data_IF_788710121577
#
_entry.id   IF_788710121577
#
_cell.length_a   1.000
_cell.length_b   1.000
_cell.length_c   1.000
_cell.angle_alpha   90.00
_cell.angle_beta   90.00
_cell.angle_gamma   90.00
#
_symmetry.space_group_name_H-M   'P 1'
#
loop_
_entity.id
_entity.type
_entity.pdbx_description
1 polymer ?
#
# COMPACT_ATOMS: atom_id res chain seq x y z
N UNK A 1 4.41 18.52 -3.63
CA UNK A 1 5.10 17.53 -4.45
C UNK A 1 5.64 16.31 -4.56
N UNK A 2 4.90 15.86 -5.61
CA UNK A 2 5.69 14.41 -5.33
C UNK A 2 7.02 13.70 -5.74
N UNK A 3 7.34 13.60 -5.01
CA UNK A 3 8.86 12.75 -5.34
C UNK A 3 8.84 11.50 -5.73
N UNK A 4 8.52 11.17 -7.09
CA UNK A 4 8.40 9.97 -7.79
C UNK A 4 10.03 9.52 -7.38
N UNK A 5 9.61 8.19 -6.74
CA UNK A 5 11.28 7.59 -6.70
C UNK A 5 11.01 6.29 -7.49
N UNK A 6 12.24 6.05 -8.50
CA UNK A 6 11.98 4.79 -9.08
C UNK A 6 12.61 3.47 -8.50
N UNK A 7 12.05 2.39 -9.13
CA UNK A 7 12.51 1.08 -8.94
C UNK A 7 13.50 0.69 -7.53
N UNK A 8 12.58 0.18 -6.52
CA UNK A 8 13.57 -0.43 -5.72
C UNK A 8 13.64 -1.74 -5.85
N UNK A 9 14.96 -2.25 -6.35
CA UNK A 9 15.40 -3.47 -6.05
C UNK A 9 15.71 -4.20 -4.84
N UNK A 10 14.63 -4.93 -4.19
CA UNK A 10 14.98 -5.45 -2.91
C UNK A 10 15.89 -6.94 -3.35
N UNK A 11 16.94 -7.21 -3.08
CA UNK A 11 17.61 -8.00 -2.86
C UNK A 11 18.81 -8.27 -4.41
N UNK A 12 19.88 -8.25 -4.00
CA UNK A 12 20.91 -9.75 -4.88
C UNK A 12 20.47 -10.80 -4.63
N UNK A 13 19.75 -11.39 -5.89
CA UNK A 13 19.75 -13.29 -5.66
C UNK A 13 19.23 -13.27 -6.67
N UNK A 14 20.32 -14.11 -7.66
CA UNK A 14 19.67 -14.57 -8.69
C UNK A 14 19.25 -15.76 -8.44
N UNK A 15 18.09 -16.03 -8.66
CA UNK A 15 17.45 -17.51 -8.37
C UNK A 15 16.83 -17.27 -9.77
N UNK A 16 16.87 -18.23 -10.48
CA UNK A 16 15.86 -18.97 -11.63
C UNK A 16 14.35 -19.26 -11.20
N UNK A 17 13.75 -18.39 -10.90
CA UNK A 17 12.59 -18.97 -10.43
C UNK A 17 11.68 -19.59 -10.90
N UNK A 18 11.25 -20.57 -11.31
CA UNK A 18 10.38 -21.45 -11.83
C UNK A 18 8.78 -20.29 -11.62
N UNK A 19 8.56 -19.93 -12.95
CA UNK A 19 7.22 -18.99 -13.70
C UNK A 19 6.02 -20.05 -12.56
N UNK A 20 5.66 -19.75 -11.26
CA UNK A 20 4.10 -20.29 -10.73
C UNK A 20 3.05 -19.48 -11.69
N UNK A 21 2.68 -20.49 -12.16
CA UNK A 21 1.28 -21.01 -12.97
C UNK A 21 -0.05 -20.01 -12.02
N UNK A 22 0.34 -18.67 -11.48
CA UNK A 22 -0.70 -18.26 -10.73
C UNK A 22 -1.18 -16.70 -11.13
N UNK A 23 -1.86 -16.15 -11.97
CA UNK A 23 -1.68 -14.74 -11.66
C UNK A 23 -2.54 -14.29 -10.47
N UNK A 24 -1.72 -13.78 -10.04
CA UNK A 24 -1.85 -12.64 -8.85
C UNK A 24 -3.11 -11.48 -9.14
N UNK A 25 -3.92 -11.72 -7.89
CA UNK A 25 -5.10 -11.04 -8.36
C UNK A 25 -4.97 -9.78 -7.70
N UNK A 26 -5.06 -8.68 -8.76
CA UNK A 26 -4.95 -7.32 -8.84
C UNK A 26 -6.01 -6.60 -7.66
N UNK A 27 -5.18 -6.13 -6.60
CA UNK A 27 -5.38 -5.95 -5.33
C UNK A 27 -5.31 -4.51 -5.05
N UNK A 28 -5.97 -3.95 -4.74
CA UNK A 28 -5.51 -2.12 -4.39
C UNK A 28 -6.08 -2.54 -2.36
N UNK A 29 -4.92 -2.52 -1.82
CA UNK A 29 -5.32 -2.42 -0.20
C UNK A 29 -5.37 -0.89 0.19
N UNK A 30 -6.36 -0.39 1.43
CA UNK A 30 -6.77 0.78 1.16
C UNK A 30 -6.64 1.18 2.68
N UNK A 31 -5.64 2.31 3.25
CA UNK A 31 -5.33 2.25 4.14
C UNK A 31 -6.15 3.71 4.95
N UNK A 32 -7.21 3.54 5.51
CA UNK A 32 -8.22 4.42 6.16
C UNK A 32 -8.43 4.65 7.09
N UNK A 33 -8.24 6.16 7.51
CA UNK A 33 -8.51 6.23 8.81
C UNK A 33 -8.59 8.40 8.77
N UNK A 34 -8.82 9.14 9.62
CA UNK A 34 -9.00 10.25 9.99
C UNK A 34 -7.60 11.01 9.62
N UNK A 35 -7.75 12.62 9.52
CA UNK A 35 -6.62 13.36 8.75
C UNK A 35 -5.47 13.09 10.16
N UNK A 36 -4.40 13.32 9.90
CA UNK A 36 -3.15 13.20 11.28
C UNK A 36 -3.16 11.85 12.29
N UNK A 37 -3.89 10.70 11.64
CA UNK A 37 -3.94 9.80 12.43
C UNK A 37 -2.69 8.56 12.17
N UNK A 38 -1.55 9.40 11.38
CA UNK A 38 -0.48 8.37 11.28
C UNK A 38 -0.40 7.41 9.73
N UNK A 39 -1.43 7.55 8.90
CA UNK A 39 -1.30 6.53 7.45
C UNK A 39 0.06 6.63 7.07
N UNK A 40 0.33 7.86 6.91
CA UNK A 40 1.53 8.37 6.13
C UNK A 40 2.47 7.51 6.79
N UNK A 41 2.77 7.74 7.77
CA UNK A 41 4.27 7.17 8.66
C UNK A 41 3.77 5.68 9.07
N UNK A 42 2.60 5.08 9.03
CA UNK A 42 2.19 3.52 8.92
C UNK A 42 3.11 2.61 7.64
N UNK A 43 2.44 3.75 6.31
CA UNK A 43 3.04 3.32 5.19
C UNK A 43 4.44 3.62 4.51
N UNK A 44 4.78 4.64 5.45
CA UNK A 44 6.62 4.77 5.27
C UNK A 44 7.02 3.77 6.57
N UNK A 45 6.81 3.16 7.35
CA UNK A 45 7.02 1.80 7.90
C UNK A 45 6.99 0.62 6.83
N UNK A 46 5.50 0.37 6.15
CA UNK A 46 5.93 -0.87 5.38
C UNK A 46 6.62 -0.53 4.60
N UNK A 47 6.93 0.69 3.84
CA UNK A 47 8.13 0.55 3.06
C UNK A 47 9.55 0.17 2.98
N UNK A 48 9.57 0.93 4.59
CA UNK A 48 10.91 0.15 5.25
C UNK A 48 11.00 -1.76 5.61
N UNK A 49 9.94 -1.83 5.76
CA UNK A 49 9.80 -3.02 6.14
C UNK A 49 10.03 -4.48 5.21
N UNK A 50 9.60 -3.20 3.63
CA UNK A 50 9.49 -4.21 2.39
C UNK A 50 10.78 -4.12 1.51
N UNK A 51 11.31 -3.01 1.56
CA UNK A 51 13.14 -2.51 0.84
C UNK A 51 14.16 -2.46 2.18
N UNK A 52 13.92 -2.69 3.71
CA UNK A 52 14.76 -2.27 4.10
C UNK A 52 15.58 -1.00 4.92
N UNK A 53 15.04 -0.01 3.91
CA UNK A 53 15.09 1.51 4.13
C UNK A 53 14.32 2.15 4.09
N UNK A 54 14.12 3.50 4.61
CA UNK A 54 13.00 4.57 4.55
C UNK A 54 13.11 4.97 2.89
N UNK A 55 12.23 5.67 2.53
CA UNK A 55 11.73 7.02 1.34
C UNK A 55 12.49 7.59 1.92
N UNK A 56 13.47 8.67 0.28
CA UNK A 56 13.94 9.72 0.47
C UNK A 56 12.97 10.87 1.35
N UNK A 57 11.94 10.76 0.50
CA UNK A 57 11.33 11.79 0.87
C UNK A 57 10.35 11.70 2.54
N UNK A 58 10.56 12.99 3.28
CA UNK A 58 10.48 12.90 4.50
C UNK A 58 8.49 13.61 4.63
N UNK A 59 8.15 13.72 3.29
CA UNK A 59 6.45 14.27 3.50
C UNK A 59 5.71 12.47 2.52
N UNK A 60 4.79 12.73 1.50
CA UNK A 60 3.93 11.58 1.49
C UNK A 60 4.75 11.69 -0.17
N UNK A 61 5.02 10.50 -0.46
CA UNK A 61 5.55 9.96 -1.43
C UNK A 61 4.51 8.33 -2.33
N UNK A 62 5.67 8.28 -3.67
CA UNK A 62 4.88 7.20 -4.43
C UNK A 62 6.34 6.29 -4.33
N UNK A 63 5.86 5.19 -4.87
CA UNK A 63 7.35 4.12 -5.28
C UNK A 63 6.32 2.68 -6.25
N UNK A 64 7.23 2.22 -6.31
CA UNK A 64 7.18 0.87 -6.79
C UNK A 64 8.11 -0.03 -6.27
N UNK A 65 7.55 -1.07 -5.26
CA UNK A 65 8.60 -2.03 -4.49
C UNK A 65 9.05 -3.19 -5.78
N UNK A 66 10.04 -3.45 -6.37
CA UNK A 66 9.93 -5.12 -7.07
C UNK A 66 9.89 -6.37 -5.54
N UNK A 67 9.24 -6.95 -5.99
CA UNK A 67 9.11 -8.63 -5.69
C UNK A 67 9.55 -9.53 -6.62
N UNK A 68 10.10 -10.79 -6.28
CA UNK A 68 10.27 -11.63 -6.96
C UNK A 68 8.86 -12.61 -7.55
N UNK A 69 7.95 -12.27 -6.83
CA UNK A 69 6.72 -13.10 -7.04
C UNK A 69 5.35 -12.27 -7.82
N UNK A 70 5.79 -10.84 -7.75
CA UNK A 70 5.04 -9.49 -8.70
C UNK A 70 5.77 -9.16 -9.69
N UNK A 71 4.68 -9.78 -10.82
CA UNK A 71 5.74 -9.08 -12.22
C UNK A 71 6.03 -8.05 -12.41
N UNK A 72 5.23 -6.79 -11.90
CA UNK A 72 5.10 -5.61 -12.29
C UNK A 72 5.22 -4.64 -11.15
N UNK A 73 5.50 -5.63 -9.52
CA UNK A 73 6.07 -4.74 -8.07
C UNK A 73 4.76 -4.68 -7.58
N UNK A 74 4.85 -4.23 -6.25
CA UNK A 74 3.96 -3.04 -5.52
C UNK A 74 4.34 -1.97 -5.31
N UNK A 75 3.15 -1.77 -6.19
CA UNK A 75 2.80 0.23 -5.76
C UNK A 75 2.28 0.43 -4.71
N UNK A 76 3.15 1.83 -3.90
CA UNK A 76 2.87 2.25 -2.66
C UNK A 76 2.52 3.68 -3.05
N UNK A 77 1.61 4.41 -2.65
CA UNK A 77 1.35 5.61 -2.29
C UNK A 77 0.93 6.10 -0.57
N UNK A 78 1.57 6.62 -0.02
CA UNK A 78 0.79 7.44 1.08
C UNK A 78 0.21 8.64 1.02
N UNK A 79 -0.11 9.29 -0.58
CA UNK A 79 -0.62 9.99 -0.54
C UNK A 79 -2.40 9.70 -0.35
N UNK A 80 -3.13 10.41 0.82
CA UNK A 80 -4.08 10.33 1.20
C UNK A 80 -5.55 11.25 1.46
N UNK A 81 -5.07 12.83 1.00
CA UNK A 81 -5.94 13.91 1.26
C UNK A 81 -6.96 14.12 0.34
N UNK A 82 -7.52 14.54 0.53
CA UNK A 82 -9.00 14.55 -0.80
C UNK A 82 -9.32 15.16 -2.16
N UNK A 83 -7.87 15.96 -2.65
CA UNK A 83 -7.73 16.31 -3.89
C UNK A 83 -6.37 15.21 -4.44
N UNK A 84 -6.04 14.54 -3.25
CA UNK A 84 -4.99 14.04 -4.06
C UNK A 84 -4.72 12.16 -4.29
N UNK A 85 -5.15 12.11 -4.10
CA UNK A 85 -5.26 9.90 -4.54
C UNK A 85 -5.26 9.87 -5.43
N UNK A 86 -6.07 10.01 -6.33
CA UNK A 86 -6.59 9.77 -7.81
C UNK A 86 -5.59 9.41 -8.50
N UNK A 87 -4.49 10.92 -9.07
CA UNK A 87 -3.06 10.68 -9.59
C UNK A 87 -2.28 9.91 -9.32
N UNK A 88 -1.82 9.81 -7.96
CA UNK A 88 -0.84 8.60 -7.64
C UNK A 88 -1.24 7.17 -8.06
N UNK A 89 -2.60 6.38 -7.49
CA UNK A 89 -3.05 5.45 -7.79
C UNK A 89 -3.48 5.35 -9.09
N UNK A 90 -3.38 5.93 -10.26
CA UNK A 90 -3.62 5.87 -11.75
C UNK A 90 -2.06 5.99 -12.20
N UNK A 91 -1.22 6.31 -11.23
CA UNK A 91 0.20 6.21 -12.39
C UNK A 91 0.69 4.43 -11.30
N UNK A 92 0.35 4.17 -10.33
CA UNK A 92 0.70 2.74 -10.21
C UNK A 92 -0.06 1.90 -11.02
N UNK A 93 -1.47 1.95 -11.56
CA UNK A 93 -2.37 1.18 -12.51
C UNK A 93 -2.05 0.85 -13.35
N UNK A 94 -1.06 2.58 -14.15
CA UNK A 94 -0.42 2.65 -15.22
C UNK A 94 0.47 1.75 -15.77
N UNK A 95 0.90 1.72 -14.33
CA UNK A 95 2.95 0.97 -14.35
C UNK A 95 2.16 -0.51 -14.13
N UNK A 96 1.29 -0.76 -14.18
CA UNK A 96 0.35 -2.25 -14.21
C UNK A 96 0.98 -3.26 -12.46
N UNK A 97 0.87 -2.34 -11.55
CA UNK A 97 1.41 -2.95 -10.68
C UNK A 97 -0.03 -3.86 -10.14
N UNK A 98 0.40 -5.38 -9.46
CA UNK A 98 -0.58 -6.06 -9.16
C UNK A 98 -1.57 -5.68 -7.98
N UNK A 99 -0.50 -5.40 -7.12
CA UNK A 99 -0.71 -5.10 -5.70
C UNK A 99 -0.23 -3.51 -5.31
N UNK A 100 -1.52 -2.53 -5.08
CA UNK A 100 -1.30 -1.47 -4.73
C UNK A 100 -1.67 -1.08 -3.29
N UNK A 101 -0.40 -0.12 -2.59
CA UNK A 101 -1.15 -0.45 -1.10
C UNK A 101 -1.43 1.38 -1.46
N UNK A 102 -2.44 2.13 -0.81
CA UNK A 102 -2.75 3.38 -0.67
C UNK A 102 -3.13 4.01 0.80
N UNK A 103 -3.53 5.29 1.11
CA UNK A 103 -4.07 5.46 1.97
C UNK A 103 -5.43 6.24 1.38
N UNK A 104 -6.26 6.60 2.13
CA UNK A 104 -7.35 7.05 2.26
C UNK A 104 -8.09 8.34 3.84
N UNK A 105 -8.52 9.22 3.44
CA UNK A 105 -9.68 9.78 4.55
C UNK A 105 -11.23 8.53 4.59
N UNK A 106 -11.79 8.79 6.29
CA UNK A 106 -12.63 7.98 6.31
C UNK A 106 -14.07 8.55 5.56
N UNK A 107 -13.34 10.04 4.71
CA UNK A 107 -14.42 10.94 4.14
C UNK A 107 -14.96 10.33 2.45
N UNK A 108 -16.14 10.28 2.58
CA UNK A 108 -16.54 9.45 1.31
C UNK A 108 -15.81 9.61 0.19
N UNK A 109 -15.24 10.78 -0.11
CA UNK A 109 -14.30 10.97 -1.79
C UNK A 109 -13.20 10.39 -1.84
N UNK A 110 -12.31 10.31 -0.91
CA UNK A 110 -11.20 9.64 -1.25
C UNK A 110 -11.88 8.33 -1.26
N UNK A 111 -12.10 7.29 -0.32
CA UNK A 111 -12.99 6.27 -0.46
C UNK A 111 -13.92 6.10 -1.92
N UNK A 112 -14.35 6.61 -2.16
CA UNK A 112 -15.10 6.67 -3.62
C UNK A 112 -14.29 6.47 -4.80
N UNK A 113 -13.03 7.55 -4.60
CA UNK A 113 -11.62 7.25 -5.80
C UNK A 113 -11.40 5.81 -6.33
N UNK A 114 -11.12 5.42 -4.15
CA UNK A 114 -10.24 3.69 -4.57
C UNK A 114 -11.42 2.80 -5.46
N UNK A 115 -13.16 3.05 -4.61
CA UNK A 115 -13.60 1.99 -5.23
C UNK A 115 -13.80 2.33 -6.90
N UNK A 116 -13.95 3.63 -7.64
CA UNK A 116 -13.91 3.47 -8.56
C UNK A 116 -12.88 3.33 -9.42
N UNK A 117 -11.97 3.43 -9.75
CA UNK A 117 -10.55 3.15 -9.46
C UNK A 117 -10.31 1.83 -9.92
N UNK A 118 -10.31 1.13 -9.09
CA UNK A 118 -10.62 -0.10 -8.99
C UNK A 118 -11.95 -0.93 -9.74
N UNK A 119 -12.87 -0.33 -9.50
CA UNK A 119 -13.55 -1.42 -10.49
C UNK A 119 -13.45 -1.16 -11.87
N UNK A 120 -13.29 0.39 -12.18
CA UNK A 120 -12.25 0.56 -14.18
C UNK A 120 -11.36 -0.02 -14.08
N UNK A 121 -10.28 -0.85 -13.59
CA UNK A 121 -9.28 -1.30 -13.89
C UNK A 121 -9.36 -2.79 -13.28
N UNK A 122 -10.56 -3.53 -12.93
CA UNK A 122 -10.51 -4.89 -12.72
C UNK A 122 -9.55 -5.21 -11.01
N UNK A 123 -9.69 -4.24 -10.19
CA UNK A 123 -8.82 -4.30 -8.79
C UNK A 123 -9.68 -5.20 -7.96
N UNK A 124 -9.38 -5.90 -7.00
CA UNK A 124 -10.27 -5.89 -5.63
C UNK A 124 -9.74 -5.24 -4.58
N UNK A 125 -10.92 -4.49 -3.79
CA UNK A 125 -10.23 -3.82 -3.16
C UNK A 125 -9.99 -4.13 -1.36
N UNK A 126 -9.39 -4.15 -0.78
CA UNK A 126 -9.56 -4.71 0.43
C UNK A 126 -8.95 -2.72 1.60
N UNK A 127 -9.99 -2.88 1.92
CA UNK A 127 -10.38 -1.33 3.18
C UNK A 127 -9.77 -2.13 4.42
N UNK A 128 -8.91 -1.56 5.17
CA UNK A 128 -8.23 -0.98 6.50
C UNK A 128 -8.27 -0.05 7.18
N UNK A 129 -9.33 -0.13 8.16
CA UNK A 129 -9.13 0.94 9.43
C UNK A 129 -8.23 0.61 9.77
N UNK A 130 -6.87 2.04 9.74
CA UNK A 130 -5.93 2.54 10.58
C UNK A 130 -6.00 2.38 12.22
N UNK A 131 -5.18 1.79 12.90
CA UNK A 131 -4.86 1.83 14.52
C UNK A 131 -4.54 3.08 14.59
N UNK A 132 -5.05 3.57 15.42
CA UNK A 132 -4.63 4.78 16.13
C UNK A 132 -5.12 5.45 17.37
N UNK A 133 -4.39 6.00 18.00
CA UNK A 133 -4.80 6.40 19.22
C UNK A 133 -5.67 7.45 19.95
N UNK A 134 -6.04 7.90 20.83
CA UNK A 134 -6.92 9.21 20.98
C UNK A 134 -5.64 10.52 20.95
N UNK A 135 -6.30 11.74 20.93
CA UNK A 135 -5.65 13.31 20.71
C UNK A 135 -4.26 12.70 21.76
N UNK A 136 -3.98 12.88 23.07
CA UNK A 136 -3.47 12.93 23.71
C UNK A 136 -2.78 11.76 24.11
N UNK A 137 -2.32 10.51 23.19
CA UNK A 137 -1.58 9.79 23.17
C UNK A 137 -0.27 9.46 23.14
N UNK A 138 0.93 8.96 23.41
CA UNK A 138 2.28 8.95 24.01
C UNK A 138 2.48 9.05 22.74
N UNK A 139 3.63 9.46 22.21
CA UNK A 139 4.97 9.30 21.07
C UNK A 139 5.08 7.56 20.60
N UNK A 140 5.54 6.58 21.88
CA UNK A 140 5.41 5.70 21.93
C UNK A 140 4.37 4.48 21.52
N UNK A 141 3.08 4.49 21.83
CA UNK A 141 1.87 4.34 21.27
C UNK A 141 1.58 4.47 19.80
N UNK A 142 1.66 5.97 19.00
CA UNK A 142 1.78 6.44 17.96
C UNK A 142 2.38 5.92 17.12
N UNK A 143 4.01 5.37 17.37
CA UNK A 143 4.84 4.76 17.02
C UNK A 143 4.12 3.08 16.87
N UNK A 144 4.04 2.56 17.62
CA UNK A 144 3.58 1.28 18.05
C UNK A 144 2.00 1.00 16.78
N UNK A 145 0.97 2.34 16.81
CA UNK A 145 -0.01 1.63 16.37
C UNK A 145 0.43 2.03 14.68
N UNK A 146 1.43 2.77 14.27
CA UNK A 146 1.89 2.43 13.11
C UNK A 146 2.77 1.56 12.36
N UNK A 147 3.12 0.96 13.34
CA UNK A 147 3.53 -0.68 13.00
C UNK A 147 2.93 -1.92 12.83
N UNK A 148 1.72 -1.14 13.79
CA UNK A 148 1.03 -2.81 14.09
C UNK A 148 0.15 -2.45 12.12
N UNK A 149 -0.03 -1.18 12.15
CA UNK A 149 -0.67 -1.02 10.65
C UNK A 149 0.22 -1.42 9.29
N UNK A 150 1.54 -1.04 9.60
CA UNK A 150 2.53 -1.80 8.57
C UNK A 150 2.09 -3.40 8.31
N UNK A 151 2.64 -4.02 9.80
CA UNK A 151 2.88 -5.40 10.06
C UNK A 151 1.42 -6.05 8.76
N UNK A 152 0.46 -5.34 9.24
CA UNK A 152 -1.37 -6.31 8.84
C UNK A 152 -1.20 -5.74 7.38
N UNK A 153 -0.57 -4.74 6.86
CA UNK A 153 -0.80 -4.59 5.63
C UNK A 153 0.87 -5.59 4.55
N UNK A 154 1.60 -5.80 5.30
CA UNK A 154 2.30 -6.27 5.37
C UNK A 154 1.88 -8.13 4.83
N UNK A 155 1.69 -8.48 5.84
CA UNK A 155 0.84 -9.30 6.37
C UNK A 155 -0.15 -9.94 5.12
N UNK A 156 -1.11 -9.29 4.58
CA UNK A 156 -2.41 -8.94 3.68
C UNK A 156 -1.58 -9.26 1.87
N UNK A 157 -0.26 -8.60 1.38
CA UNK A 157 0.67 -8.39 0.57
C UNK A 157 0.99 -9.62 0.50
N UNK A 158 1.39 -10.51 1.51
CA UNK A 158 2.31 -11.88 1.16
C UNK A 158 1.39 -12.99 1.23
N UNK A 159 -0.17 -12.44 1.87
CA UNK A 159 -1.20 -13.57 1.58
C UNK A 159 -2.15 -13.33 0.00
N UNK A 160 -2.01 -12.34 -0.34
CA UNK A 160 -2.46 -12.44 -1.67
C UNK A 160 -1.29 -13.16 -2.67
N UNK A 161 0.07 -12.57 -2.51
CA UNK A 161 1.10 -13.57 -3.21
C UNK A 161 1.30 -14.91 -3.11
N UNK A 162 0.64 -15.19 -1.82
CA UNK A 162 0.72 -16.81 -1.71
C UNK A 162 -0.77 -17.33 -2.35
N UNK A 163 -1.50 -16.39 -2.94
CA UNK A 163 -2.84 -16.88 -3.10
C UNK A 163 -3.87 -17.57 -2.03
N UNK A 164 -3.27 -17.03 -0.85
CA UNK A 164 -4.16 -17.20 0.36
C UNK A 164 -5.72 -16.57 1.03
N UNK A 165 -5.56 -15.21 -0.06
CA UNK A 165 -6.73 -14.96 0.39
C UNK A 165 -8.13 -15.43 -0.70
N UNK A 166 -8.82 -16.66 0.30
CA UNK A 166 -9.75 -16.72 -0.18
C UNK A 166 -11.27 -15.60 -0.06
N UNK A 167 -11.64 -14.84 -1.13
CA UNK A 167 -12.73 -13.90 -0.81
C UNK A 167 -13.58 -14.69 -0.13
N UNK A 168 -13.52 -14.07 0.69
CA UNK A 168 -14.99 -14.04 2.01
C UNK A 168 -15.84 -13.16 1.06
N UNK A 169 -17.03 -13.96 0.67
CA UNK A 169 -17.99 -13.52 0.07
C UNK A 169 -18.90 -13.62 1.43
N UNK A 170 -19.10 -12.04 1.69
CA UNK A 170 -20.13 -11.36 2.62
C UNK A 170 -21.76 -11.35 2.09
#
# INVERSE_FOLDING_TARGET
>A
MYIYQPFVNSANTVAVGKKRNGMIDKTIICLSARANSGKTTSIRELFFRLTGHYPESTGDFLSIVQDKNVEHGIGISSVGDSWGNREPIEKLIDAGCEIIVCASRTSKDTVNTVYELASKNQYKVVQISALHGEHNDTIENYNLYCCKNAEAIEQLIRNIIRNQLKTIEL
#
